data_IF_312004743075
#
_entry.id   IF_312004743075
#
_cell.length_a   1.000
_cell.length_b   1.000
_cell.length_c   1.000
_cell.angle_alpha   90.00
_cell.angle_beta   90.00
_cell.angle_gamma   90.00
#
_symmetry.space_group_name_H-M   'P 1'
#
loop_
_entity.id
_entity.type
_entity.pdbx_description
1 polymer ?
#
# COMPACT_ATOMS: atom_id res chain seq x y z
N UNK A 1 -13.32 -9.14 -3.01
CA UNK A 1 -12.87 -9.44 -1.40
C UNK A 1 -12.91 -9.06 -0.13
N UNK A 2 -12.90 -9.53 0.89
CA UNK A 2 -13.25 -9.12 1.80
C UNK A 2 -11.98 -9.22 2.59
N UNK A 3 -10.73 -7.96 2.60
CA UNK A 3 -9.63 -7.71 3.74
C UNK A 3 -10.28 -7.95 5.15
N UNK A 4 -9.53 -8.53 6.12
CA UNK A 4 -10.12 -9.01 7.83
C UNK A 4 -8.87 -8.16 8.36
N UNK A 5 -7.11 -8.64 7.79
CA UNK A 5 -6.83 -8.38 8.79
C UNK A 5 -5.29 -7.91 7.94
N UNK A 6 -4.24 -7.39 8.41
CA UNK A 6 -2.91 -6.47 7.82
C UNK A 6 -1.69 -6.95 8.75
N UNK A 7 -0.71 -7.32 8.86
CA UNK A 7 0.62 -7.17 9.40
C UNK A 7 1.67 -6.16 8.77
N UNK A 8 2.13 -5.28 9.07
CA UNK A 8 2.85 -4.03 8.46
C UNK A 8 4.57 -4.73 9.20
N UNK A 9 5.03 -4.49 7.57
CA UNK A 9 6.46 -4.13 7.30
C UNK A 9 7.18 -3.19 7.24
N UNK A 10 7.96 -2.54 7.97
CA UNK A 10 8.21 -1.18 8.04
C UNK A 10 9.46 -0.94 8.20
N UNK A 11 10.54 -0.16 7.30
CA UNK A 11 11.93 0.21 7.42
C UNK A 11 12.16 1.55 7.34
N UNK A 12 12.93 2.18 8.14
CA UNK A 12 13.01 3.54 8.15
C UNK A 12 14.58 3.64 8.12
N UNK A 13 14.71 4.66 7.81
CA UNK A 13 16.05 5.27 7.24
C UNK A 13 16.69 5.56 8.96
N UNK A 14 18.02 4.98 9.14
CA UNK A 14 18.92 5.40 9.91
C UNK A 14 18.96 6.88 10.41
N UNK A 15 19.06 7.57 11.53
CA UNK A 15 19.01 8.91 11.63
C UNK A 15 18.99 9.61 13.10
N UNK A 16 18.20 10.53 13.69
CA UNK A 16 18.09 11.23 14.57
C UNK A 16 16.89 10.34 15.45
N UNK A 17 16.92 9.72 16.82
CA UNK A 17 15.80 9.13 17.28
C UNK A 17 14.63 9.51 17.12
N UNK A 18 14.58 11.28 17.04
CA UNK A 18 13.02 11.97 17.01
C UNK A 18 12.54 11.77 16.05
N UNK A 19 13.55 11.85 14.86
CA UNK A 19 13.15 11.53 13.45
C UNK A 19 12.61 10.39 12.83
N UNK A 20 13.12 9.26 13.21
CA UNK A 20 12.82 7.85 12.80
C UNK A 20 11.28 7.36 13.77
N UNK A 21 11.44 8.12 14.72
CA UNK A 21 10.20 8.13 15.81
C UNK A 21 8.90 8.80 14.70
N UNK A 22 9.30 9.66 14.49
CA UNK A 22 7.77 10.73 13.62
C UNK A 22 8.15 9.93 12.23
N UNK A 23 8.80 9.70 11.74
CA UNK A 23 8.40 9.15 10.35
C UNK A 23 7.87 7.76 10.83
N UNK A 24 8.37 7.15 10.87
CA UNK A 24 7.59 5.59 11.63
C UNK A 24 6.05 6.10 11.96
N UNK A 25 6.19 6.86 13.09
CA UNK A 25 4.53 7.42 13.43
C UNK A 25 3.86 8.03 12.02
N UNK A 26 4.36 8.85 11.78
CA UNK A 26 3.65 9.37 10.38
C UNK A 26 3.02 8.25 9.35
N UNK A 27 4.02 7.12 8.88
CA UNK A 27 3.51 6.24 8.29
C UNK A 27 2.65 5.30 8.86
N UNK A 28 2.67 4.78 9.52
CA UNK A 28 1.72 3.94 10.88
C UNK A 28 0.43 4.80 10.54
N UNK A 29 0.22 6.17 10.79
CA UNK A 29 -0.85 6.59 11.15
C UNK A 29 -2.08 6.64 9.69
N UNK A 30 -1.06 6.98 8.82
CA UNK A 30 -2.14 6.97 7.26
C UNK A 30 -2.49 5.57 6.96
N UNK A 31 -1.37 4.51 7.34
CA UNK A 31 -1.97 3.22 7.36
C UNK A 31 -2.79 2.76 7.90
N UNK A 32 -2.85 3.25 9.55
CA UNK A 32 -4.36 2.93 10.08
C UNK A 32 -5.48 3.10 10.08
N UNK A 33 -5.23 4.69 9.42
CA UNK A 33 -6.54 5.36 8.49
C UNK A 33 -7.31 4.70 6.80
N UNK A 34 -6.28 4.27 6.71
CA UNK A 34 -6.81 3.57 5.40
C UNK A 34 -7.49 2.06 5.73
N UNK A 35 -6.74 1.29 6.92
CA UNK A 35 -7.30 -0.38 6.83
C UNK A 35 -8.30 0.04 7.50
N UNK A 36 -8.67 0.98 8.06
CA UNK A 36 -9.74 1.34 9.28
C UNK A 36 -11.36 1.39 8.20
N UNK A 37 -10.59 2.68 7.38
CA UNK A 37 -11.84 2.51 6.09
C UNK A 37 -12.34 1.26 5.09
N UNK A 38 -11.07 0.81 5.15
CA UNK A 38 -11.40 -0.79 4.99
C UNK A 38 -11.54 -1.76 5.29
N UNK A 39 -12.36 -1.75 6.49
CA UNK A 39 -12.32 -2.29 7.92
C UNK A 39 -11.49 -3.49 7.83
N UNK A 40 -10.46 -3.42 7.68
CA UNK A 40 -9.06 -4.42 8.02
C UNK A 40 -8.62 -4.08 9.24
N UNK A 41 -8.22 -4.69 9.79
CA UNK A 41 -7.57 -4.71 10.85
C UNK A 41 -5.86 -5.14 11.15
N UNK A 42 -5.48 -3.71 11.57
CA UNK A 42 -4.24 -3.91 11.57
C UNK A 42 -3.71 -5.03 12.82
N UNK A 43 -3.01 -6.10 13.03
CA UNK A 43 -2.78 -6.91 13.89
C UNK A 43 -1.32 -7.20 14.82
N UNK A 44 -0.74 -6.18 14.03
CA UNK A 44 0.57 -6.23 14.48
C UNK A 44 1.93 -5.57 13.20
N UNK A 45 3.05 -6.06 13.62
CA UNK A 45 4.12 -6.33 12.39
C UNK A 45 5.59 -6.05 12.65
N UNK A 46 6.05 -5.65 11.61
CA UNK A 46 7.76 -6.05 11.66
C UNK A 46 8.51 -4.66 11.76
N UNK A 47 9.19 -3.88 12.31
CA UNK A 47 9.59 -2.43 11.90
C UNK A 47 11.25 -2.77 12.20
N UNK A 48 12.09 -2.32 11.60
CA UNK A 48 13.51 -2.40 11.32
C UNK A 48 14.13 -0.70 11.12
N UNK A 49 15.48 -0.85 10.99
CA UNK A 49 16.04 0.50 10.13
C UNK A 49 16.65 -0.39 9.26
N UNK A 50 17.31 0.74 8.15
CA UNK A 50 17.59 0.31 6.87
C UNK A 50 18.05 1.55 6.52
N UNK A 51 18.80 1.05 5.23
CA UNK A 51 19.28 2.71 3.89
C UNK A 51 17.82 3.13 3.21
N UNK A 52 16.91 1.96 3.10
CA UNK A 52 15.78 2.37 2.41
C UNK A 52 14.30 2.53 3.24
N UNK A 53 13.63 3.67 3.15
CA UNK A 53 12.08 3.63 3.34
C UNK A 53 11.42 2.80 2.91
N UNK A 54 10.64 2.21 3.64
CA UNK A 54 10.23 1.36 3.04
C UNK A 54 8.79 1.18 4.00
N UNK A 55 7.63 0.36 3.33
CA UNK A 55 6.34 0.40 3.98
C UNK A 55 5.52 -0.60 3.21
N UNK A 56 5.39 -1.84 3.54
CA UNK A 56 4.51 -3.20 3.42
C UNK A 56 3.36 -3.57 4.25
N UNK A 57 2.73 -4.25 3.85
CA UNK A 57 1.68 -5.35 4.07
C UNK A 57 1.05 -6.40 4.02
N UNK A 58 1.20 -7.63 4.61
CA UNK A 58 0.98 -8.86 4.52
C UNK A 58 -0.82 -8.87 4.71
N UNK A 59 -1.68 -9.22 3.82
CA UNK A 59 -2.87 -8.88 4.12
C UNK A 59 -3.97 -10.02 3.68
N UNK A 60 -4.73 -10.78 5.09
CA UNK A 60 -5.57 -11.64 4.70
C UNK A 60 -7.10 -11.11 4.21
N UNK A 61 -8.02 -12.25 4.12
CA UNK A 61 -8.92 -11.91 3.97
C UNK A 61 -9.91 -13.20 3.29
N UNK A 62 -10.88 -12.96 2.80
CA UNK A 62 -12.21 -13.85 2.32
C UNK A 62 -12.57 -13.09 1.03
N UNK A 63 -13.01 -13.87 0.61
CA UNK A 63 -13.80 -13.93 -1.52
C UNK A 63 -14.73 -15.70 -1.05
N UNK A 64 -15.80 -15.18 -1.95
CA UNK A 64 -17.18 -16.34 -2.14
C UNK A 64 -16.21 -16.88 -3.34
N UNK A 65 -15.79 -18.31 -3.32
CA UNK A 65 -15.54 -18.74 -4.77
C UNK A 65 -15.87 -18.79 -6.24
N UNK A 66 -17.29 -18.24 -6.22
CA UNK A 66 -17.78 -17.67 -7.25
C UNK A 66 -17.63 -16.57 -7.74
N UNK A 67 -17.17 -15.45 -6.96
CA UNK A 67 -16.86 -14.17 -6.62
C UNK A 67 -15.05 -13.55 -7.18
N UNK A 68 -14.74 -15.15 -6.81
CA UNK A 68 -13.24 -14.86 -7.00
C UNK A 68 -12.69 -14.50 -9.05
N UNK A 69 -12.07 -13.22 -8.76
CA UNK A 69 -11.80 -12.92 -10.09
C UNK A 69 -10.37 -13.17 -10.40
N UNK A 70 -9.88 -14.04 -11.73
CA UNK A 70 -8.48 -14.57 -11.86
C UNK A 70 -8.01 -13.65 -12.76
N UNK A 71 -6.81 -13.66 -13.06
CA UNK A 71 -6.15 -12.77 -13.77
C UNK A 71 -6.38 -13.86 -15.61
N UNK A 72 -6.93 -14.74 -16.02
CA UNK A 72 -7.37 -15.02 -17.11
C UNK A 72 -8.67 -15.42 -17.64
N UNK A 73 -8.77 -16.05 -18.61
CA UNK A 73 -10.17 -16.15 -18.91
C UNK A 73 -10.50 -15.82 -19.81
N UNK A 74 -10.39 -14.36 -20.35
CA UNK A 74 -10.59 -13.64 -21.22
C UNK A 74 -10.95 -14.02 -22.42
N UNK A 75 -12.00 -13.52 -23.49
CA UNK A 75 -12.38 -13.78 -24.36
C UNK A 75 -12.15 -12.71 -25.46
N UNK A 76 -12.69 -13.28 -26.46
CA UNK A 76 -12.32 -12.30 -27.61
C UNK A 76 -14.00 -11.37 -27.98
N UNK A 77 -13.75 -9.68 -27.92
CA UNK A 77 -14.93 -8.95 -27.98
C UNK A 77 -15.07 -8.71 -26.87
N UNK A 78 -14.31 -9.13 -25.26
CA UNK A 78 -14.61 -8.49 -24.35
C UNK A 78 -13.95 -6.77 -23.97
N UNK A 79 -14.48 -6.37 -23.43
CA UNK A 79 -14.02 -4.61 -22.99
C UNK A 79 -12.52 -5.09 -21.86
N UNK A 80 -11.59 -3.64 -22.07
CA UNK A 80 -10.70 -3.36 -21.18
C UNK A 80 -11.12 -2.45 -20.68
N UNK A 81 -10.79 -2.58 -18.98
CA UNK A 81 -11.84 -1.34 -18.60
C UNK A 81 -10.50 -0.76 -17.39
N UNK A 82 -10.69 0.10 -17.28
CA UNK A 82 -9.57 0.82 -16.35
C UNK A 82 -10.41 1.56 -15.36
N UNK A 83 -9.94 1.32 -14.30
CA UNK A 83 -10.72 2.36 -12.70
C UNK A 83 -9.91 3.34 -12.37
N UNK A 84 -9.15 4.06 -12.65
CA UNK A 84 -8.12 4.90 -12.31
C UNK A 84 -7.27 5.45 -13.26
N UNK A 85 -7.07 6.36 -13.54
CA UNK A 85 -5.94 6.98 -14.97
C UNK A 85 -4.52 6.88 -14.37
N UNK A 86 -3.97 6.54 -15.70
CA UNK A 86 -2.68 6.20 -15.64
C UNK A 86 -1.60 7.35 -15.48
N UNK A 87 -0.55 7.68 -14.84
CA UNK A 87 0.09 7.94 -14.86
C UNK A 87 1.08 8.75 -13.34
N UNK A 88 0.83 8.13 -11.97
CA UNK A 88 1.53 8.14 -10.84
C UNK A 88 3.31 7.80 -11.18
N UNK A 89 3.31 7.64 -11.71
CA UNK A 89 5.35 7.06 -12.01
C UNK A 89 5.82 8.83 -12.24
N UNK A 90 4.86 8.51 -13.60
CA UNK A 90 5.19 10.01 -14.36
C UNK A 90 5.48 11.44 -12.90
N UNK A 91 4.11 11.47 -12.62
CA UNK A 91 4.31 12.43 -11.44
C UNK A 91 5.01 12.75 -10.59
N UNK A 92 5.05 11.49 -9.75
CA UNK A 92 6.31 10.77 -8.94
C UNK A 92 7.82 11.64 -9.32
N UNK A 93 8.12 11.29 -10.96
CA UNK A 93 9.18 11.49 -11.09
C UNK A 93 9.76 12.57 -11.71
N UNK A 94 8.55 13.37 -12.18
CA UNK A 94 8.64 15.20 -12.12
C UNK A 94 8.61 15.93 -10.53
N UNK A 95 8.12 15.33 -9.43
CA UNK A 95 7.96 15.87 -8.66
C UNK A 95 9.19 15.94 -7.09
N UNK A 96 9.95 14.56 -7.81
CA UNK A 96 11.01 14.46 -7.03
C UNK A 96 11.94 15.29 -8.30
N UNK A 97 11.90 15.81 -9.82
CA UNK A 97 12.82 16.94 -10.52
C UNK A 97 12.31 18.31 -9.94
N UNK A 98 11.66 18.85 -8.96
CA UNK A 98 11.08 20.02 -8.85
C UNK A 98 10.04 20.54 -10.39
N UNK A 99 9.59 19.50 -11.13
CA UNK A 99 9.13 19.58 -12.39
C UNK A 99 7.17 19.18 -12.48
N UNK A 100 6.71 19.02 -11.05
CA UNK A 100 5.56 18.93 -11.20
C UNK A 100 5.03 20.24 -10.92
N UNK A 101 3.71 20.94 -11.96
CA UNK A 101 2.77 22.13 -11.75
C UNK A 101 1.78 21.76 -11.15
#
# INVERSE_FOLDING_TARGET
>A
AHPTGALAVAVVPYGLEAKVEETLFQMMAGACELLRDSRCTLLGGHTCEGQELSLGFCVTGHVAPAQALRKGGMSEGQAIILTKPLGTGVLFAANMRGAAS
#
